data_IF_166068518352
#
_entry.id   IF_166068518352
#
_cell.length_a   1.000
_cell.length_b   1.000
_cell.length_c   1.000
_cell.angle_alpha   90.00
_cell.angle_beta   90.00
_cell.angle_gamma   90.00
#
_symmetry.space_group_name_H-M   'P 1'
#
loop_
_entity.id
_entity.type
_entity.pdbx_description
1 polymer ?
#
# COMPACT_ATOMS: atom_id res chain seq x y z
N UNK A 1 -9.16 46.80 -54.77
CA UNK A 1 -10.61 46.03 -54.05
C UNK A 1 -9.90 44.66 -53.38
N UNK A 2 -8.82 43.93 -54.10
CA UNK A 2 -7.91 42.48 -53.78
C UNK A 2 -7.17 42.62 -52.46
N UNK A 3 -6.52 44.05 -51.74
CA UNK A 3 -6.17 43.81 -50.58
C UNK A 3 -6.68 43.47 -49.23
N UNK A 4 -7.41 43.68 -49.10
CA UNK A 4 -8.77 43.50 -48.00
C UNK A 4 -8.90 41.90 -47.96
N UNK A 5 -9.31 41.33 -49.01
CA UNK A 5 -9.22 40.00 -49.31
C UNK A 5 -8.24 39.11 -48.77
N UNK A 6 -6.80 39.33 -49.04
CA UNK A 6 -5.42 38.90 -48.73
C UNK A 6 -5.26 39.01 -47.19
N UNK A 7 -5.73 40.34 -46.52
CA UNK A 7 -5.64 40.79 -45.08
C UNK A 7 -6.52 39.65 -44.36
N UNK A 8 -7.54 39.46 -44.82
CA UNK A 8 -8.59 38.52 -44.05
C UNK A 8 -8.39 36.90 -44.50
N UNK A 9 -8.08 36.73 -45.09
CA UNK A 9 -7.31 36.03 -45.60
C UNK A 9 -6.13 35.58 -44.46
N UNK A 10 -5.08 36.09 -44.37
CA UNK A 10 -4.00 36.11 -43.61
C UNK A 10 -4.82 36.09 -42.27
N UNK A 11 -5.52 36.78 -41.72
CA UNK A 11 -6.34 36.96 -40.14
C UNK A 11 -7.31 35.88 -39.80
N UNK A 12 -7.73 34.79 -40.95
CA UNK A 12 -8.02 33.45 -40.12
C UNK A 12 -6.80 32.53 -40.64
N UNK A 13 -6.09 32.40 -41.61
CA UNK A 13 -4.72 31.60 -41.45
C UNK A 13 -4.21 31.47 -39.76
N UNK A 14 -3.93 32.62 -39.34
CA UNK A 14 -3.23 33.00 -38.06
C UNK A 14 -4.11 32.72 -36.89
N UNK A 15 -5.65 32.81 -36.79
CA UNK A 15 -6.47 32.28 -35.69
C UNK A 15 -6.65 31.15 -35.87
N UNK A 16 -6.55 30.33 -37.26
CA UNK A 16 -6.44 28.63 -37.43
C UNK A 16 -5.19 28.19 -36.57
N UNK A 17 -3.81 28.32 -36.80
CA UNK A 17 -2.75 28.03 -36.34
C UNK A 17 -2.63 28.45 -34.47
N UNK A 18 -3.52 29.28 -34.07
CA UNK A 18 -3.28 29.78 -33.03
C UNK A 18 -4.81 28.67 -32.47
N UNK A 19 -5.75 28.38 -32.83
CA UNK A 19 -6.80 27.48 -32.63
C UNK A 19 -5.72 25.90 -32.80
N UNK A 20 -5.19 25.64 -33.71
CA UNK A 20 -4.16 24.29 -33.24
C UNK A 20 -3.65 24.07 -32.27
N UNK A 21 -2.70 25.07 -31.82
CA UNK A 21 -1.41 25.52 -31.28
C UNK A 21 -2.74 24.80 -29.71
N UNK A 22 -3.72 25.80 -29.48
CA UNK A 22 -4.55 25.44 -28.16
C UNK A 22 -4.81 24.36 -27.98
N UNK A 23 -5.30 23.92 -29.10
CA UNK A 23 -5.71 22.30 -29.00
C UNK A 23 -4.46 21.26 -28.75
N UNK A 24 -3.73 21.67 -29.41
CA UNK A 24 -2.48 20.93 -29.05
C UNK A 24 -2.17 20.59 -27.65
N UNK A 25 -2.14 21.93 -27.37
CA UNK A 25 -1.31 21.71 -26.04
C UNK A 25 -2.45 21.41 -24.99
N UNK A 26 -3.55 21.48 -25.16
CA UNK A 26 -4.95 20.82 -24.43
C UNK A 26 -4.84 19.67 -24.49
N UNK A 27 -5.09 19.00 -25.77
CA UNK A 27 -4.70 17.44 -25.58
C UNK A 27 -3.66 16.76 -24.82
N UNK A 28 -2.74 17.59 -24.86
CA UNK A 28 -1.28 16.30 -24.27
C UNK A 28 -1.42 17.30 -22.78
N UNK A 29 -1.94 18.35 -21.73
CA UNK A 29 -2.28 18.88 -20.98
C UNK A 29 -3.65 17.58 -20.70
N UNK A 30 -4.66 16.88 -21.26
CA UNK A 30 -5.54 16.01 -20.68
C UNK A 30 -4.53 14.72 -20.94
N UNK A 31 -3.86 14.46 -21.41
CA UNK A 31 -2.69 13.15 -21.76
C UNK A 31 -2.47 13.20 -20.33
N UNK A 32 -1.29 14.09 -19.62
CA UNK A 32 -0.85 14.60 -18.38
C UNK A 32 -1.51 13.93 -17.48
N UNK A 33 -2.81 14.69 -17.12
CA UNK A 33 -3.98 14.82 -16.18
C UNK A 33 -3.89 13.03 -16.28
N UNK A 34 -4.35 12.59 -17.00
CA UNK A 34 -4.94 11.16 -16.95
C UNK A 34 -3.83 9.97 -16.13
N UNK A 35 -2.70 10.38 -16.93
CA UNK A 35 -1.38 9.42 -16.43
C UNK A 35 -0.83 10.54 -14.50
N UNK A 36 -1.28 11.30 -14.46
CA UNK A 36 -0.91 11.89 -12.94
C UNK A 36 -2.63 11.26 -12.12
N UNK A 37 -3.74 11.16 -12.85
CA UNK A 37 -4.75 10.96 -11.73
C UNK A 37 -4.76 9.31 -11.84
N UNK A 38 -4.03 8.50 -12.95
CA UNK A 38 -3.82 7.11 -12.12
C UNK A 38 -3.10 6.67 -11.03
N UNK A 39 -1.36 7.64 -11.20
CA UNK A 39 -0.81 7.55 -9.96
C UNK A 39 -1.35 8.07 -9.05
N UNK A 40 -1.82 9.03 -8.77
CA UNK A 40 -2.52 9.25 -7.09
C UNK A 40 -3.72 8.24 -6.67
N UNK A 41 -4.83 7.06 -7.92
CA UNK A 41 -5.14 6.29 -7.47
C UNK A 41 -4.39 5.12 -7.21
N UNK A 42 -3.66 5.10 -7.92
CA UNK A 42 -1.99 3.33 -6.84
C UNK A 42 -1.90 4.01 -5.69
N UNK A 43 -1.45 5.60 -5.65
CA UNK A 43 -0.70 5.86 -4.35
C UNK A 43 -1.92 6.04 -3.01
N UNK A 44 -3.50 6.00 -3.78
CA UNK A 44 -4.49 6.03 -2.88
C UNK A 44 -4.62 4.75 -1.93
N UNK A 45 -4.26 3.59 -3.30
CA UNK A 45 -4.83 2.56 -3.07
C UNK A 45 -3.40 1.88 -1.48
N UNK A 46 -2.41 1.89 -2.06
CA UNK A 46 -0.80 1.49 -2.00
C UNK A 46 -1.36 2.41 0.04
N UNK A 47 -2.00 3.57 0.45
CA UNK A 47 -1.75 3.71 1.60
C UNK A 47 -2.71 3.23 2.04
N UNK A 48 -3.83 3.03 1.15
CA UNK A 48 -5.12 2.40 2.34
C UNK A 48 -5.10 1.29 2.67
N UNK A 49 -4.21 0.14 1.81
CA UNK A 49 -4.07 -1.13 2.34
C UNK A 49 -2.77 -1.06 3.41
N UNK A 50 -1.88 -0.05 3.68
CA UNK A 50 -0.80 0.16 4.23
C UNK A 50 -1.39 0.69 5.33
N UNK A 51 -2.05 1.49 5.57
CA UNK A 51 -2.74 2.05 6.97
C UNK A 51 -3.54 0.69 7.61
N UNK A 52 -4.07 0.10 6.59
CA UNK A 52 -4.92 -1.21 7.26
C UNK A 52 -4.33 -2.01 8.02
N UNK A 53 -3.10 -2.52 7.45
CA UNK A 53 -1.88 -3.71 8.28
C UNK A 53 -1.35 -3.08 8.84
N UNK A 54 -1.06 -1.82 8.56
CA UNK A 54 -0.32 -0.48 10.06
C UNK A 54 -1.37 -0.51 11.41
N UNK A 55 -2.14 0.17 11.13
CA UNK A 55 -3.69 -0.21 12.26
C UNK A 55 -4.06 -1.09 12.69
N UNK A 56 -3.96 -2.39 12.16
CA UNK A 56 -4.41 -3.53 12.70
C UNK A 56 -3.16 -4.21 13.76
N UNK A 57 -1.78 -4.43 12.78
CA UNK A 57 -0.93 -4.74 13.83
C UNK A 57 -0.74 -4.09 14.58
N UNK A 58 -0.61 -2.51 14.94
CA UNK A 58 -0.37 -1.65 15.85
C UNK A 58 -1.87 -2.16 17.00
N UNK A 59 -2.85 -1.96 16.84
CA UNK A 59 -4.01 -2.32 17.76
C UNK A 59 -3.95 -3.64 18.36
N UNK A 60 -3.41 -4.62 17.72
CA UNK A 60 -3.25 -6.03 18.08
C UNK A 60 -1.87 -5.89 19.06
N UNK A 61 -0.75 -5.26 19.18
CA UNK A 61 -0.20 -4.99 19.18
C UNK A 61 0.19 -4.13 20.61
N UNK A 62 -0.58 -3.09 20.47
CA UNK A 62 -0.56 -1.99 21.64
C UNK A 62 -1.40 -2.33 22.63
N UNK A 63 -2.59 -3.15 22.16
CA UNK A 63 -3.68 -2.84 23.06
C UNK A 63 -4.12 -4.54 24.15
N UNK A 64 -3.72 -5.42 22.73
CA UNK A 64 -3.60 -7.18 23.27
C UNK A 64 -2.82 -7.88 23.27
N UNK A 65 -1.52 -7.69 23.30
CA UNK A 65 -0.58 -8.24 23.48
C UNK A 65 -0.02 -8.04 25.07
N UNK A 66 0.44 -9.23 25.44
CA UNK A 66 1.40 -9.44 26.34
C UNK A 66 2.84 -9.66 26.49
N UNK A 67 2.74 -10.33 24.89
CA UNK A 67 4.24 -11.03 24.41
C UNK A 67 3.70 -10.73 22.93
N UNK A 68 5.11 -9.89 22.27
CA UNK A 68 5.03 -9.89 20.98
C UNK A 68 6.44 -11.16 20.75
N UNK A 69 6.23 -12.20 19.73
CA UNK A 69 7.65 -12.40 19.33
C UNK A 69 7.94 -12.68 18.32
N UNK A 70 9.21 -12.06 17.85
CA UNK A 70 9.60 -11.72 16.25
C UNK A 70 9.98 -13.18 15.81
N UNK A 71 9.58 -13.81 14.99
CA UNK A 71 10.54 -15.02 14.36
C UNK A 71 10.49 -14.72 12.90
N UNK A 72 11.05 -15.05 12.30
CA UNK A 72 11.55 -15.50 10.78
C UNK A 72 10.99 -16.22 9.78
N UNK A 73 10.09 -16.09 9.24
CA UNK A 73 9.32 -16.91 7.78
C UNK A 73 10.30 -16.58 6.52
N UNK A 74 9.56 -17.80 5.71
CA UNK A 74 9.96 -17.74 4.17
C UNK A 74 10.09 -16.16 3.48
N UNK A 75 9.02 -15.66 3.79
CA UNK A 75 8.67 -14.67 3.40
C UNK A 75 9.04 -13.23 3.72
N UNK A 76 9.79 -12.55 4.55
CA UNK A 76 9.99 -11.75 5.91
C UNK A 76 9.65 -12.58 7.41
N UNK A 77 9.40 -10.90 7.94
CA UNK A 77 9.58 -11.48 9.38
C UNK A 77 7.92 -12.06 9.82
N UNK A 78 8.04 -13.10 10.95
CA UNK A 78 6.81 -12.98 11.19
C UNK A 78 6.26 -12.49 12.82
N UNK A 79 5.37 -11.65 12.92
CA UNK A 79 4.84 -11.10 14.25
C UNK A 79 3.82 -12.13 15.12
N UNK A 80 4.06 -12.49 16.42
CA UNK A 80 3.37 -13.54 16.89
C UNK A 80 2.64 -12.74 18.64
N UNK A 81 1.44 -12.26 18.60
CA UNK A 81 1.35 -11.50 19.45
C UNK A 81 0.49 -12.23 20.69
N UNK A 82 0.62 -13.13 21.44
CA UNK A 82 0.11 -13.56 22.61
C UNK A 82 -0.90 -12.92 23.64
N UNK A 83 -1.76 -13.00 23.73
CA UNK A 83 -2.81 -11.59 24.44
C UNK A 83 -2.97 -12.06 25.80
N UNK A 84 -3.69 -11.46 26.21
CA UNK A 84 -3.94 -11.35 28.15
C UNK A 84 -5.33 -12.23 28.38
N UNK A 85 -6.22 -12.43 27.53
CA UNK A 85 -7.41 -12.70 27.18
C UNK A 85 -7.23 -14.07 26.92
N UNK A 86 -8.35 -15.01 26.30
CA UNK A 86 -9.12 -16.27 26.14
C UNK A 86 -7.87 -17.16 25.40
N UNK A 87 -6.57 -17.71 25.97
CA UNK A 87 -5.37 -18.26 24.86
C UNK A 87 -5.52 -17.94 23.53
N UNK A 88 -5.52 -16.45 23.46
CA UNK A 88 -5.48 -15.73 21.92
C UNK A 88 -4.16 -15.74 21.21
N UNK A 89 -3.80 -16.64 20.11
CA UNK A 89 -2.84 -15.79 19.84
C UNK A 89 -2.82 -15.19 18.32
N UNK A 90 -2.26 -14.04 18.11
CA UNK A 90 -2.63 -13.60 16.87
C UNK A 90 -1.36 -13.78 16.09
N UNK A 91 -1.45 -13.94 15.40
CA UNK A 91 0.55 -14.02 14.06
C UNK A 91 -0.18 -13.01 12.76
N UNK A 92 0.97 -12.15 12.38
CA UNK A 92 0.85 -11.57 11.28
C UNK A 92 1.70 -11.89 10.56
N UNK A 93 2.07 -12.46 8.96
CA UNK A 93 3.07 -12.91 8.33
C UNK A 93 2.58 -12.89 6.84
N UNK A 94 3.95 -13.03 6.12
CA UNK A 94 3.62 -12.91 4.59
C UNK A 94 3.67 -14.42 4.12
N UNK A 95 2.59 -14.50 3.26
CA UNK A 95 2.53 -16.08 2.30
C UNK A 95 2.14 -15.90 0.80
N UNK A 96 2.58 -16.32 0.32
CA UNK A 96 2.20 -16.93 -1.41
C UNK A 96 0.75 -17.10 -1.24
N UNK A 97 -0.11 -16.40 -1.98
CA UNK A 97 -1.33 -16.59 -2.52
C UNK A 97 -1.65 -18.30 -3.25
N UNK A 98 -2.17 -19.07 -2.98
CA UNK A 98 -2.22 -19.90 -3.49
C UNK A 98 -2.96 -19.76 -5.03
N UNK A 99 -2.08 -20.69 -5.91
CA UNK A 99 -2.65 -20.45 -7.24
C UNK A 99 -1.93 -19.04 -8.14
N UNK A 100 -1.05 -18.58 -7.13
CA UNK A 100 -0.09 -17.67 -7.85
C UNK A 100 1.59 -17.59 -7.59
N UNK A 101 1.97 -17.69 -8.66
CA UNK A 101 3.43 -17.62 -8.33
C UNK A 101 4.30 -16.57 -7.77
N UNK A 102 3.96 -15.30 -8.09
CA UNK A 102 4.62 -14.40 -7.62
C UNK A 102 4.26 -13.47 -6.41
N UNK A 103 2.97 -13.31 -5.77
CA UNK A 103 2.10 -12.62 -5.47
C UNK A 103 2.14 -13.42 -3.60
N UNK A 104 2.22 -12.00 -3.24
CA UNK A 104 2.71 -12.48 -1.49
C UNK A 104 1.88 -11.41 -0.87
N UNK A 105 0.90 -11.95 0.08
CA UNK A 105 0.19 -11.60 1.04
C UNK A 105 0.39 -11.02 2.37
N UNK A 106 0.22 -10.00 3.14
CA UNK A 106 0.23 -10.64 4.34
C UNK A 106 -1.18 -10.63 4.89
N UNK A 107 -0.69 -11.48 5.56
CA UNK A 107 -2.07 -12.75 6.28
C UNK A 107 -1.90 -11.82 7.93
N UNK A 108 -3.19 -12.02 8.54
CA UNK A 108 -3.58 -12.04 10.08
C UNK A 108 -4.08 -13.22 10.20
N UNK A 109 -3.57 -14.19 10.80
CA UNK A 109 -4.03 -15.35 11.61
C UNK A 109 -4.33 -15.30 13.07
N UNK A 110 -5.80 -15.92 13.39
CA UNK A 110 -6.02 -15.85 14.78
C UNK A 110 -6.40 -17.61 15.58
N UNK A 111 -5.70 -17.75 16.44
CA UNK A 111 -5.63 -18.75 17.14
C UNK A 111 -6.39 -18.67 18.48
N UNK A 112 -7.48 -19.47 18.44
CA UNK A 112 -8.27 -19.57 20.09
C UNK A 112 -7.97 -20.82 20.38
N UNK A 113 -8.12 -21.10 22.02
CA UNK A 113 -7.99 -22.69 22.00
C UNK A 113 -9.69 -23.42 21.71
N UNK A 114 -9.60 -24.42 21.32
CA UNK A 114 -10.41 -25.10 21.30
C UNK A 114 -11.28 -24.66 20.06
N UNK A 115 -10.72 -23.63 19.14
CA UNK A 115 -11.18 -23.29 17.81
C UNK A 115 -10.28 -23.65 16.39
N UNK A 116 -10.77 -24.38 15.11
CA UNK A 116 -9.68 -23.73 14.06
C UNK A 116 -9.31 -22.60 13.91
N UNK A 117 -8.16 -22.00 13.52
CA UNK A 117 -7.26 -21.12 13.05
C UNK A 117 -8.11 -19.90 11.92
N UNK A 118 -8.74 -18.84 12.28
CA UNK A 118 -9.04 -17.90 11.53
C UNK A 118 -8.01 -17.27 10.79
N UNK A 119 -7.79 -17.33 9.24
CA UNK A 119 -6.54 -16.45 8.37
C UNK A 119 -7.82 -15.90 7.54
N UNK A 120 -7.33 -14.46 7.82
CA UNK A 120 -7.55 -12.94 7.03
C UNK A 120 -6.73 -12.74 6.11
N UNK A 121 -6.51 -12.41 4.82
CA UNK A 121 -5.56 -11.33 4.48
C UNK A 121 -5.91 -10.02 4.56
N UNK A 122 -4.70 -9.32 4.74
CA UNK A 122 -5.06 -7.83 4.63
C UNK A 122 -4.46 -7.21 3.87
N UNK A 123 -4.22 -7.65 3.02
CA UNK A 123 -3.53 -7.04 1.71
C UNK A 123 -4.72 -7.01 0.51
N UNK A 124 -5.32 -6.50 -0.60
CA UNK A 124 -5.80 -6.78 -1.45
C UNK A 124 -5.37 -7.25 -2.64
N UNK A 125 -6.66 -7.43 -3.69
CA UNK A 125 -6.25 -8.88 -4.16
C UNK A 125 -5.14 -8.05 -5.66
N UNK A 126 -5.30 -6.43 -5.81
CA UNK A 126 -4.33 -6.03 -6.28
C UNK A 126 -2.64 -5.61 -5.76
N UNK A 127 -2.71 -5.90 -4.79
CA UNK A 127 -1.24 -5.22 -3.66
C UNK A 127 -0.61 -6.60 -3.49
N UNK A 128 0.10 -6.41 -3.64
CA UNK A 128 1.69 -7.85 -3.17
C UNK A 128 2.20 -6.96 -2.39
N UNK A 129 2.82 -7.58 -1.17
CA UNK A 129 4.04 -7.21 0.07
C UNK A 129 5.15 -7.81 -0.85
N UNK A 130 5.88 -6.74 -0.69
CA UNK A 130 8.00 -7.45 -1.17
C UNK A 130 8.17 -7.47 0.14
N UNK A 131 8.16 -6.65 0.96
CA UNK A 131 8.99 -7.03 2.02
C UNK A 131 8.43 -6.62 3.37
N UNK A 132 8.53 -7.33 3.99
CA UNK A 132 7.63 -7.18 5.67
C UNK A 132 8.82 -7.83 6.73
N UNK A 133 9.48 -6.53 6.96
CA UNK A 133 10.37 -6.30 8.49
C UNK A 133 9.86 -5.71 9.54
N UNK A 134 10.61 -6.70 10.77
CA UNK A 134 10.04 -6.23 11.92
C UNK A 134 11.34 -6.21 12.33
N UNK A 135 11.64 -5.52 13.30
CA UNK A 135 12.75 -5.08 14.25
C UNK A 135 12.63 -4.09 15.51
N UNK A 136 13.47 -5.27 16.45
CA UNK A 136 12.88 -5.22 18.10
C UNK A 136 14.15 -3.67 18.09
N UNK A 137 13.39 -2.77 19.06
CA UNK A 137 14.18 -1.40 19.09
C UNK A 137 14.51 -1.30 20.24
N UNK A 138 13.73 -2.03 21.26
CA UNK A 138 13.23 -1.66 22.71
C UNK A 138 12.61 -3.22 23.54
N UNK A 139 12.88 -3.70 25.04
CA UNK A 139 11.61 -4.21 25.16
C UNK A 139 10.61 -3.65 24.95
N UNK A 140 9.92 -2.86 24.94
CA UNK A 140 8.51 -2.37 24.23
C UNK A 140 8.38 -1.72 23.11
N UNK A 141 9.31 -1.78 22.47
CA UNK A 141 8.73 -0.73 20.60
C UNK A 141 9.70 -1.59 20.22
N UNK A 142 8.95 -1.71 18.83
CA UNK A 142 9.22 -2.08 17.60
C UNK A 142 9.14 -1.45 16.58
N UNK A 143 9.67 -1.49 15.69
CA UNK A 143 9.65 -0.78 13.93
C UNK A 143 9.34 -2.17 12.86
N UNK A 144 7.96 -2.02 12.31
CA UNK A 144 7.74 -2.40 11.13
C UNK A 144 8.07 -1.33 9.93
N UNK A 145 8.31 -2.23 9.01
CA UNK A 145 8.74 -1.91 7.95
C UNK A 145 8.20 -2.68 6.73
N UNK A 146 7.19 -2.37 5.64
CA UNK A 146 6.59 -2.70 4.87
C UNK A 146 6.74 -2.51 3.86
N UNK A 147 7.10 -3.30 2.33
CA UNK A 147 7.24 -2.09 1.03
C UNK A 147 5.95 -3.24 0.50
N UNK A 148 5.05 -2.16 -0.32
CA UNK A 148 3.88 -2.72 -0.87
C UNK A 148 3.68 -2.20 -2.78
N UNK A 149 3.34 -2.92 -3.66
CA UNK A 149 3.67 -2.97 -4.65
C UNK A 149 2.07 -3.48 -5.43
N UNK A 150 1.87 -2.38 -6.65
CA UNK A 150 0.48 -2.60 -7.29
C UNK A 150 1.16 -3.47 -8.48
N UNK A 151 0.35 -4.81 -8.36
CA UNK A 151 0.61 -5.91 -10.32
C UNK A 151 0.41 -5.34 -10.96
N UNK A 152 -0.54 -4.76 -11.22
CA UNK A 152 -1.09 -4.22 -12.54
C UNK A 152 0.29 -3.15 -13.02
N UNK A 153 0.66 -1.77 -12.37
CA UNK A 153 1.37 -0.87 -12.39
C UNK A 153 2.67 -1.05 -12.20
N UNK A 154 2.95 -1.45 -11.32
CA UNK A 154 4.67 -2.44 -10.81
C UNK A 154 5.38 -1.03 -9.97
N UNK A 155 4.16 0.06 -9.55
CA UNK A 155 3.83 1.24 -8.69
C UNK A 155 4.46 0.29 -6.79
N UNK A 156 5.50 0.49 -6.29
CA UNK A 156 5.70 0.09 -4.99
C UNK A 156 6.08 1.62 -3.68
N UNK A 157 5.84 1.33 -2.72
CA UNK A 157 6.13 2.33 -1.64
C UNK A 157 6.50 1.80 -0.46
N UNK A 158 7.49 1.97 0.26
CA UNK A 158 7.75 1.88 1.32
C UNK A 158 6.95 2.27 2.50
N UNK A 159 6.78 1.66 3.50
CA UNK A 159 5.82 2.65 5.03
C UNK A 159 6.88 2.05 5.96
N UNK A 160 7.11 2.67 7.04
CA UNK A 160 7.50 2.48 8.17
C UNK A 160 6.89 3.01 9.51
N UNK A 161 6.99 2.52 10.57
CA UNK A 161 6.28 3.06 11.70
C UNK A 161 7.04 2.08 12.57
N UNK A 162 6.36 3.14 13.88
CA UNK A 162 7.42 2.68 14.86
C UNK A 162 5.87 2.46 16.16
N UNK A 163 6.01 1.49 16.76
CA UNK A 163 4.93 0.74 17.88
C UNK A 163 4.94 0.64 18.90
N UNK A 164 4.33 1.17 19.58
CA UNK A 164 4.58 0.68 21.71
C UNK A 164 4.09 0.52 22.23
N UNK A 165 4.16 -0.71 22.78
CA UNK A 165 3.83 -1.60 23.52
C UNK A 165 3.19 -0.96 25.13
N UNK A 166 1.89 -1.04 25.07
CA UNK A 166 1.17 -0.36 26.30
C UNK A 166 1.51 -1.18 27.84
N UNK A 167 1.03 -2.91 27.60
CA UNK A 167 0.59 -3.63 28.01
C UNK A 167 1.52 -4.90 28.39
N UNK A 168 2.67 -4.92 27.56
CA UNK A 168 3.63 -6.22 27.10
C UNK A 168 5.03 -5.86 26.52
N UNK A 169 5.52 -6.79 26.33
CA UNK A 169 7.26 -6.53 25.85
C UNK A 169 7.12 -7.29 24.73
N UNK A 170 8.22 -7.09 23.87
CA UNK A 170 8.69 -7.42 22.71
C UNK A 170 9.90 -8.68 23.40
N UNK A 171 9.63 -9.90 22.76
CA UNK A 171 10.56 -11.16 22.74
C UNK A 171 12.18 -10.92 21.78
#
# INVERSE_FOLDING_TARGET
>A
MNSKKGFMLLEITIAFMLMCLLFATFYQGFLQMAVSMRKIYDDVELNRVAGAVMSTVESEIMYSSQQVILQDNKYGNRIVCRNIGPNRTVAFYCSKVEGTKTKVVVYKSTQIAGRPEGVNPLSSQSVSAEKFQVEKIDGRTLRLEIELKIETTGRSKTFIEVIRLCNGHVI
#
